data_IF_902553029330
#
_entry.id   IF_902553029330
#
_cell.length_a   1.000
_cell.length_b   1.000
_cell.length_c   1.000
_cell.angle_alpha   90.00
_cell.angle_beta   90.00
_cell.angle_gamma   90.00
#
_symmetry.space_group_name_H-M   'P 1'
#
loop_
_entity.id
_entity.type
_entity.pdbx_description
1 polymer ?
#
# COMPACT_ATOMS: atom_id res chain seq x y z
N UNK A 1 4.50 3.77 -5.55
CA UNK A 1 4.75 2.47 -5.85
C UNK A 1 4.25 2.38 -7.14
N UNK A 2 4.70 1.54 -8.07
CA UNK A 2 4.27 0.73 -8.88
C UNK A 2 3.67 -0.84 -8.91
N UNK A 3 1.81 -1.17 -9.04
CA UNK A 3 1.68 -2.39 -9.44
C UNK A 3 2.24 -3.14 -10.66
N UNK A 4 2.77 -4.23 -10.11
CA UNK A 4 2.60 -5.15 -11.03
C UNK A 4 2.38 -6.51 -11.25
N UNK A 5 2.06 -6.99 -12.01
CA UNK A 5 1.22 -8.53 -12.47
C UNK A 5 2.43 -9.49 -12.45
N UNK A 6 2.30 -10.53 -11.89
CA UNK A 6 3.04 -11.63 -11.62
C UNK A 6 2.62 -13.10 -11.64
N UNK A 7 3.45 -13.79 -12.91
CA UNK A 7 2.87 -14.83 -12.96
C UNK A 7 2.61 -15.95 -11.96
N UNK A 8 1.90 -16.90 -11.72
CA UNK A 8 1.43 -17.92 -10.23
C UNK A 8 1.02 -19.04 -11.30
N UNK A 9 1.09 -19.75 -10.34
CA UNK A 9 0.73 -21.22 -10.60
C UNK A 9 -0.93 -21.30 -9.83
N UNK A 10 -2.01 -21.62 -10.70
CA UNK A 10 -3.24 -21.46 -10.78
C UNK A 10 -3.97 -22.24 -9.22
N UNK A 11 -3.06 -22.77 -8.53
CA UNK A 11 -3.33 -23.49 -7.56
C UNK A 11 -3.10 -22.73 -6.21
N UNK A 12 -1.91 -21.67 -6.87
CA UNK A 12 -1.45 -21.15 -5.31
C UNK A 12 -2.21 -20.15 -4.77
N UNK A 13 -2.14 -19.55 -3.63
CA UNK A 13 -3.24 -19.08 -2.66
C UNK A 13 -3.60 -17.26 -3.47
N UNK A 14 -2.48 -16.55 -4.19
CA UNK A 14 -2.53 -15.44 -4.25
C UNK A 14 -3.06 -15.24 -5.98
N UNK A 15 -3.10 -16.58 -6.58
CA UNK A 15 -3.54 -16.51 -7.79
C UNK A 15 -5.07 -15.99 -8.07
N UNK A 16 -5.23 -14.84 -9.53
CA UNK A 16 -6.23 -13.95 -9.37
C UNK A 16 -7.00 -13.75 -8.80
N UNK A 17 -6.29 -13.01 -7.62
CA UNK A 17 -6.42 -11.91 -6.97
C UNK A 17 -7.64 -10.50 -7.72
N UNK A 18 -8.11 -9.29 -7.03
CA UNK A 18 -8.94 -8.91 -7.97
C UNK A 18 -8.25 -7.49 -7.52
N UNK A 19 -7.56 -7.09 -6.71
CA UNK A 19 -7.09 -5.97 -6.17
C UNK A 19 -8.32 -5.18 -5.97
N UNK A 20 -8.62 -5.45 -4.79
CA UNK A 20 -9.99 -4.71 -4.19
C UNK A 20 -9.68 -3.46 -3.31
N UNK A 21 -8.11 -3.75 -2.33
CA UNK A 21 -7.65 -2.69 -1.36
C UNK A 21 -6.29 -3.27 -1.91
N UNK A 22 -5.28 -2.12 -1.13
CA UNK A 22 -4.13 -2.06 -0.63
C UNK A 22 -3.83 -1.81 0.81
N UNK A 23 -3.13 -2.51 1.82
CA UNK A 23 -2.72 -1.90 3.03
C UNK A 23 -0.92 -1.42 2.85
N UNK A 24 -0.75 -0.59 3.92
CA UNK A 24 1.22 -0.71 3.84
C UNK A 24 1.29 -0.33 5.39
N UNK A 25 1.78 -1.07 5.92
CA UNK A 25 1.74 -1.13 7.15
C UNK A 25 2.71 -0.10 7.65
N UNK A 26 2.65 0.79 8.66
CA UNK A 26 3.12 1.92 8.85
C UNK A 26 3.65 2.51 10.35
N UNK A 27 4.70 3.02 10.66
CA UNK A 27 4.98 3.15 12.01
C UNK A 27 3.78 4.41 12.71
N UNK A 28 3.05 4.28 14.15
CA UNK A 28 1.77 4.82 13.85
C UNK A 28 1.63 5.81 14.24
N UNK A 29 2.96 6.62 14.53
CA UNK A 29 3.58 8.22 14.84
C UNK A 29 3.60 8.82 13.71
N UNK A 30 3.49 8.34 12.22
CA UNK A 30 3.52 9.06 11.33
C UNK A 30 1.98 9.08 10.24
N UNK A 31 1.32 8.80 11.05
CA UNK A 31 -0.06 9.14 11.18
C UNK A 31 -0.53 10.36 10.88
N UNK A 32 -0.78 11.13 11.74
CA UNK A 32 -1.16 12.26 11.94
C UNK A 32 0.08 13.42 11.00
N UNK A 33 0.93 12.61 10.41
CA UNK A 33 2.07 13.31 8.76
C UNK A 33 1.66 12.74 7.28
N UNK A 34 0.71 12.27 7.06
CA UNK A 34 0.26 12.09 6.19
C UNK A 34 -0.48 13.09 5.63
N UNK A 35 -0.66 13.27 4.24
CA UNK A 35 -1.31 14.50 3.65
C UNK A 35 -1.93 14.14 2.84
N UNK A 36 -1.67 13.09 1.87
CA UNK A 36 -2.63 12.63 0.66
C UNK A 36 -2.53 11.01 0.36
N UNK A 37 -2.73 11.09 -0.73
CA UNK A 37 -2.21 9.65 -1.47
C UNK A 37 -3.11 9.57 -2.52
N UNK A 38 -2.85 8.77 -4.10
CA UNK A 38 -3.30 9.12 -4.99
C UNK A 38 -3.00 7.98 -5.82
N UNK A 39 -3.86 7.07 -6.88
CA UNK A 39 -3.76 6.81 -7.45
C UNK A 39 -3.90 6.80 -8.77
N UNK A 40 -2.95 6.47 -9.99
CA UNK A 40 -2.82 7.08 -10.95
C UNK A 40 -2.63 8.71 -10.89
N UNK A 41 -1.77 8.96 -10.15
CA UNK A 41 -1.91 10.69 -9.44
C UNK A 41 -3.17 11.33 -9.39
N UNK A 42 -4.29 10.71 -9.43
CA UNK A 42 -5.47 10.88 -9.01
C UNK A 42 -5.47 10.95 -7.64
N UNK A 43 -5.68 11.84 -6.70
CA UNK A 43 -6.11 12.08 -5.32
C UNK A 43 -6.83 11.03 -5.02
N UNK A 44 -6.93 10.50 -4.00
CA UNK A 44 -8.29 9.91 -3.16
C UNK A 44 -8.40 9.97 -2.21
N UNK A 45 -9.21 9.41 -1.73
CA UNK A 45 -9.39 9.05 0.51
C UNK A 45 -9.01 7.91 0.76
N UNK A 46 -7.66 8.41 1.84
CA UNK A 46 -7.41 7.19 2.18
C UNK A 46 -8.25 7.13 3.74
N UNK A 47 -7.90 5.59 4.11
CA UNK A 47 -8.61 5.48 5.67
C UNK A 47 -7.46 4.34 5.96
N UNK A 48 -7.80 4.54 7.69
CA UNK A 48 -6.64 3.64 8.40
C UNK A 48 -7.37 1.86 9.17
N UNK A 49 -6.16 0.89 9.24
CA UNK A 49 -6.22 0.10 9.56
C UNK A 49 -5.45 -0.30 11.08
N UNK A 50 -6.55 -0.31 12.34
CA UNK A 50 -5.67 -0.33 13.22
C UNK A 50 -5.54 -1.66 14.05
N UNK A 51 -4.58 -2.32 13.99
CA UNK A 51 -3.85 -3.59 14.48
C UNK A 51 -3.44 -3.53 16.33
N UNK A 52 -3.37 -4.20 16.63
CA UNK A 52 -2.69 -4.21 18.13
C UNK A 52 -1.78 -3.97 17.91
N UNK A 53 -1.01 -4.38 17.67
CA UNK A 53 1.06 -4.09 17.24
C UNK A 53 1.15 -3.00 16.04
N UNK A 54 0.64 -2.50 14.89
CA UNK A 54 0.38 -1.29 13.73
C UNK A 54 -0.53 -0.92 13.60
N UNK A 55 -0.22 0.06 13.00
CA UNK A 55 -1.17 0.92 12.00
C UNK A 55 -0.98 0.71 10.27
N UNK A 56 -1.89 0.30 9.83
CA UNK A 56 -1.77 0.61 8.22
C UNK A 56 -2.34 1.73 7.51
N UNK A 57 -1.93 2.01 6.70
CA UNK A 57 -2.23 2.95 5.13
C UNK A 57 -3.52 2.12 4.57
N UNK A 58 -4.33 2.72 3.67
CA UNK A 58 -5.37 1.90 3.07
C UNK A 58 -5.41 2.75 2.05
N UNK A 59 -5.42 2.11 0.62
CA UNK A 59 -6.15 2.70 -0.15
C UNK A 59 -7.03 1.61 -0.85
N UNK A 60 -8.58 1.87 -0.69
CA UNK A 60 -9.67 1.61 -1.41
C UNK A 60 -10.39 1.87 -2.48
N UNK A 61 -11.41 0.77 -2.71
CA UNK A 61 -12.14 0.66 -3.85
C UNK A 61 -11.38 0.65 -5.09
N UNK A 62 -9.66 -0.22 -5.32
CA UNK A 62 -9.58 -0.12 -6.29
C UNK A 62 -9.52 -0.46 -7.37
N UNK A 63 -10.46 -1.55 -7.05
CA UNK A 63 -11.19 -2.61 -8.30
C UNK A 63 -11.72 -1.37 -9.64
N UNK A 64 -12.63 -0.23 -8.89
CA UNK A 64 -13.06 0.78 -9.63
C UNK A 64 -12.15 1.79 -9.69
N UNK A 65 -10.92 1.96 -9.95
CA UNK A 65 -10.07 3.24 -9.69
C UNK A 65 -9.22 2.46 -10.71
N UNK A 66 -9.33 1.30 -10.68
CA UNK A 66 -8.09 0.49 -11.71
C UNK A 66 -8.57 -0.86 -12.34
N UNK A 67 -9.04 -0.31 -13.29
CA UNK A 67 -9.72 -1.68 -14.07
C UNK A 67 -8.79 -2.68 -14.64
N UNK A 68 -7.49 -2.15 -15.09
CA UNK A 68 -6.47 -2.55 -15.34
C UNK A 68 -5.24 -2.21 -14.20
N UNK A 69 -4.85 -3.25 -13.33
CA UNK A 69 -4.12 -2.79 -12.18
C UNK A 69 -2.62 -2.60 -12.49
N UNK A 70 -2.23 -3.12 -13.56
CA UNK A 70 -0.82 -3.75 -14.13
C UNK A 70 -0.60 -2.36 -14.28
N UNK A 71 0.58 -1.88 -13.91
CA UNK A 71 1.34 -0.82 -14.08
C UNK A 71 1.02 0.90 -13.59
N UNK A 72 0.03 0.43 -12.36
CA UNK A 72 -0.96 1.34 -12.11
C UNK A 72 0.34 2.00 -11.00
N UNK A 73 -0.09 3.41 -10.59
CA UNK A 73 0.99 3.86 -9.31
C UNK A 73 0.13 4.41 -8.34
N UNK A 74 0.51 3.81 -7.12
CA UNK A 74 -0.07 4.10 -6.15
C UNK A 74 1.25 4.74 -4.62
N UNK A 75 0.47 6.47 -4.06
CA UNK A 75 1.22 7.32 -4.22
C UNK A 75 0.90 7.75 -2.86
N UNK A 76 1.76 8.32 -1.72
CA UNK A 76 1.42 9.33 -0.78
C UNK A 76 2.32 9.65 -0.32
N UNK A 77 2.00 10.77 0.20
CA UNK A 77 2.50 12.35 0.72
C UNK A 77 2.46 12.52 2.01
N UNK A 78 3.66 12.27 2.77
CA UNK A 78 3.58 12.89 4.38
C UNK A 78 4.41 13.89 4.44
N UNK A 79 4.50 14.76 5.57
CA UNK A 79 4.72 15.70 5.76
C UNK A 79 6.41 15.89 5.79
N UNK A 80 7.38 16.77 5.14
CA UNK A 80 8.60 16.84 4.94
C UNK A 80 9.10 17.16 6.13
N UNK A 81 10.05 16.20 6.75
CA UNK A 81 11.10 16.15 8.30
C UNK A 81 10.94 14.56 8.09
N UNK A 82 10.41 14.41 9.84
CA UNK A 82 10.60 12.71 10.28
C UNK A 82 9.80 11.68 9.28
N UNK A 83 8.70 11.78 9.10
CA UNK A 83 7.79 10.76 8.15
C UNK A 83 7.97 11.16 7.03
N UNK A 84 8.75 11.95 6.36
CA UNK A 84 8.68 12.11 4.54
C UNK A 84 9.62 11.07 4.51
N UNK A 85 10.67 10.36 5.65
CA UNK A 85 11.69 9.80 5.18
C UNK A 85 11.06 8.03 5.10
N UNK A 86 10.77 7.25 3.70
CA UNK A 86 9.94 5.69 3.78
C UNK A 86 10.50 5.09 5.09
N UNK A 87 12.20 5.17 5.49
CA UNK A 87 12.19 4.69 6.37
C UNK A 87 11.86 4.57 7.94
N UNK A 88 11.74 5.83 8.12
CA UNK A 88 10.94 6.50 8.93
C UNK A 88 9.12 6.22 8.91
N UNK A 89 8.49 6.50 8.13
CA UNK A 89 7.23 5.80 7.91
C UNK A 89 6.69 4.63 7.94
N UNK A 90 7.32 3.41 7.42
CA UNK A 90 6.80 2.57 7.12
C UNK A 90 7.36 1.74 8.67
N UNK A 91 6.29 0.69 8.76
CA UNK A 91 6.33 -0.20 9.79
C UNK A 91 7.78 -1.05 10.12
N UNK A 92 9.01 -0.79 10.76
CA UNK A 92 9.91 -1.51 10.86
C UNK A 92 10.67 -1.08 10.15
N UNK A 93 10.94 0.21 9.77
CA UNK A 93 11.84 0.97 8.23
C UNK A 93 11.74 -0.02 6.92
N UNK A 94 10.41 -1.00 6.63
CA UNK A 94 10.29 -1.84 5.71
C UNK A 94 8.77 -1.59 5.31
N UNK A 95 8.65 -0.63 3.96
CA UNK A 95 7.52 -0.71 3.40
C UNK A 95 6.95 -2.02 2.79
N UNK A 96 6.47 -2.27 3.60
CA UNK A 96 5.98 -3.87 3.24
C UNK A 96 4.23 -3.65 2.55
N UNK A 97 3.68 -4.42 1.86
CA UNK A 97 2.20 -4.53 1.02
C UNK A 97 1.49 -5.34 1.12
N UNK A 98 0.17 -5.32 1.65
CA UNK A 98 -0.88 -6.21 1.50
C UNK A 98 -1.77 -6.29 0.89
N UNK A 99 -1.61 -6.63 -0.60
CA UNK A 99 -3.23 -7.00 -1.41
C UNK A 99 -3.96 -7.90 -1.07
N UNK A 100 -5.64 -7.21 -1.09
CA UNK A 100 -6.94 -8.07 -0.80
C UNK A 100 -7.17 -7.88 -2.28
N UNK A 101 -8.36 -9.07 -2.13
CA UNK A 101 -9.14 -9.45 -3.01
C UNK A 101 -10.54 -9.02 -2.28
N UNK A 102 -11.65 -9.03 -3.27
CA UNK A 102 -13.18 -8.31 -2.45
C UNK A 102 -13.88 -8.99 -1.83
N UNK A 103 -13.30 -10.92 -1.55
CA UNK A 103 -13.70 -11.44 -0.64
C UNK A 103 -12.50 -11.45 0.39
N UNK A 104 -11.98 -10.61 1.01
CA UNK A 104 -11.06 -10.17 2.01
C UNK A 104 -9.74 -11.15 1.79
N UNK A 105 -9.86 -12.06 0.94
CA UNK A 105 -8.55 -12.71 0.55
C UNK A 105 -7.37 -12.13 1.20
N UNK A 106 -6.31 -11.89 1.89
CA UNK A 106 -5.51 -11.26 2.06
C UNK A 106 -4.20 -11.96 1.26
N UNK A 107 -3.42 -11.06 0.66
CA UNK A 107 -1.96 -11.71 -0.43
C UNK A 107 -0.73 -10.87 -0.06
N UNK A 108 -0.01 -11.68 1.15
CA UNK A 108 1.49 -10.46 1.42
C UNK A 108 2.07 -10.85 0.37
N UNK A 109 2.68 -9.16 -0.10
CA UNK A 109 3.49 -9.16 -1.35
C UNK A 109 4.52 -8.18 -0.99
N UNK A 110 5.84 -8.82 -1.08
CA UNK A 110 7.02 -7.62 -1.13
C UNK A 110 7.03 -6.79 -0.25
N UNK A 111 8.18 -6.86 0.70
CA UNK A 111 9.26 -5.60 0.98
C UNK A 111 9.54 -4.66 0.02
N UNK A 112 8.88 -3.21 -0.45
CA UNK A 112 9.69 -2.74 -0.90
C UNK A 112 10.94 -1.75 -0.73
N UNK A 113 11.51 -1.88 -1.90
CA UNK A 113 13.08 -1.34 -1.81
C UNK A 113 12.76 0.01 -1.18
N UNK A 114 13.43 0.41 -0.05
CA UNK A 114 13.26 1.48 0.58
C UNK A 114 13.76 2.56 -0.39
N UNK A 115 13.78 3.77 -1.01
CA UNK A 115 14.52 4.64 -1.59
C UNK A 115 15.10 5.39 -0.67
N UNK A 116 16.49 5.74 -0.67
CA UNK A 116 17.24 6.08 0.21
C UNK A 116 17.25 7.46 -0.49
N UNK A 117 16.13 8.48 -0.25
CA UNK A 117 16.46 10.31 -0.37
C UNK A 117 17.58 10.01 0.32
N UNK A 118 18.70 11.09 0.11
CA UNK A 118 19.67 12.08 0.85
C UNK A 118 19.33 13.30 0.30
#
# INVERSE_FOLDING_TARGET
MTVTRTACLKSAYCCNIDLSKVEIPINSVCRADLRSISVNGVETSYSWGVYDSFTTLKFTGLRSKLPNPDGASLCWVALRGGCGDPRRFCYNGQCQVEYFSSNNKCCPTYVLPVPSFR
#
